data_IF_279175116173
#
_entry.id   IF_279175116173
#
_cell.length_a   1.000
_cell.length_b   1.000
_cell.length_c   1.000
_cell.angle_alpha   90.00
_cell.angle_beta   90.00
_cell.angle_gamma   90.00
#
_symmetry.space_group_name_H-M   'P 1'
#
loop_
_entity.id
_entity.type
_entity.pdbx_description
1 polymer ?
#
# COMPACT_ATOMS: atom_id res chain seq x y z
N UNK A 1 -0.38 15.98 -31.25
CA UNK A 1 -0.30 17.35 -29.87
C UNK A 1 0.76 16.73 -29.24
N UNK A 2 0.18 15.99 -28.40
CA UNK A 2 1.43 15.64 -27.79
C UNK A 2 3.23 15.44 -27.73
N UNK A 3 3.06 14.99 -28.91
CA UNK A 3 4.65 14.99 -29.12
C UNK A 3 4.79 16.49 -29.23
N UNK A 4 4.13 17.28 -29.55
CA UNK A 4 4.76 18.62 -29.82
C UNK A 4 5.36 19.07 -28.43
N UNK A 5 3.70 19.18 -27.54
CA UNK A 5 4.20 19.36 -26.17
C UNK A 5 5.61 18.74 -25.44
N UNK A 6 5.67 17.76 -25.63
CA UNK A 6 6.44 16.74 -25.11
C UNK A 6 8.21 17.59 -25.28
N UNK A 7 8.36 17.31 -27.06
CA UNK A 7 9.46 18.25 -27.39
C UNK A 7 9.67 19.59 -26.82
N UNK A 8 8.53 20.18 -26.77
CA UNK A 8 9.24 21.82 -26.50
C UNK A 8 9.12 21.81 -24.71
N UNK A 9 8.63 21.11 -24.20
CA UNK A 9 8.56 20.96 -22.60
C UNK A 9 10.02 20.04 -21.91
N UNK A 10 9.79 18.58 -22.73
CA UNK A 10 10.60 17.62 -22.63
C UNK A 10 9.80 16.84 -20.91
N UNK A 11 8.85 17.55 -20.73
CA UNK A 11 8.47 17.13 -19.23
C UNK A 11 7.81 15.43 -19.34
N UNK A 12 8.16 14.34 -18.86
CA UNK A 12 7.74 13.25 -18.68
C UNK A 12 6.37 13.00 -18.85
N UNK A 13 5.96 13.29 -19.31
CA UNK A 13 4.28 13.19 -19.42
C UNK A 13 3.83 11.77 -19.92
N UNK A 14 4.96 10.68 -20.21
CA UNK A 14 5.00 9.13 -20.13
C UNK A 14 4.00 8.87 -19.24
N UNK A 15 3.04 8.15 -19.17
CA UNK A 15 1.90 7.28 -17.89
C UNK A 15 2.48 6.16 -17.73
N UNK A 16 3.76 6.26 -17.31
CA UNK A 16 4.70 5.21 -16.32
C UNK A 16 3.11 4.32 -16.54
N UNK A 17 3.20 3.15 -16.82
CA UNK A 17 1.90 2.10 -16.96
C UNK A 17 1.90 1.50 -15.56
N UNK A 18 0.86 2.14 -14.97
CA UNK A 18 0.63 1.73 -13.63
C UNK A 18 -0.05 3.48 -12.94
N UNK A 19 0.15 4.29 -13.57
CA UNK A 19 -0.18 5.99 -12.82
C UNK A 19 0.32 5.68 -11.60
N UNK A 20 0.88 7.40 -11.77
CA UNK A 20 2.02 7.95 -10.65
C UNK A 20 3.08 6.88 -10.07
N UNK A 21 4.40 7.05 -9.36
CA UNK A 21 5.30 6.72 -8.44
C UNK A 21 4.26 6.07 -7.41
N UNK A 22 4.34 4.33 -6.90
CA UNK A 22 3.51 4.22 -5.72
C UNK A 22 4.39 4.11 -4.97
N UNK A 23 4.12 4.09 -3.14
CA UNK A 23 5.13 4.01 -2.13
C UNK A 23 4.91 2.41 -1.42
N UNK A 24 5.54 1.60 -2.11
CA UNK A 24 5.82 0.01 -1.99
C UNK A 24 6.42 0.40 -0.40
N UNK A 25 5.53 -0.34 1.06
CA UNK A 25 5.79 -0.31 2.09
C UNK A 25 5.31 -1.82 2.81
N UNK A 26 6.85 -2.31 3.11
CA UNK A 26 6.24 -3.82 3.41
C UNK A 26 6.14 -3.73 4.96
N UNK A 27 5.38 -4.28 5.45
CA UNK A 27 5.08 -4.49 6.78
C UNK A 27 5.39 -6.12 7.22
N UNK A 28 6.27 -6.38 8.45
CA UNK A 28 6.34 -7.66 8.62
C UNK A 28 5.30 -8.00 9.79
N UNK A 29 4.72 -9.01 9.99
CA UNK A 29 3.62 -9.16 11.03
C UNK A 29 4.60 -9.95 12.35
N UNK A 30 3.69 -10.05 13.60
CA UNK A 30 4.25 -11.40 13.97
C UNK A 30 3.84 -12.44 13.86
N UNK A 31 4.89 -13.69 14.26
CA UNK A 31 4.91 -15.12 13.46
C UNK A 31 3.45 -15.64 14.01
N UNK A 32 3.15 -16.69 13.00
CA UNK A 32 1.66 -17.17 13.55
C UNK A 32 2.49 -18.68 14.10
N UNK A 33 2.06 -18.96 15.53
CA UNK A 33 2.75 -20.15 15.93
C UNK A 33 2.41 -21.35 15.52
N UNK A 34 3.00 -22.51 15.31
CA UNK A 34 2.79 -23.89 14.66
C UNK A 34 2.13 -24.22 15.59
N UNK A 35 0.68 -24.86 15.96
CA UNK A 35 -0.36 -25.84 16.74
C UNK A 35 -0.30 -27.11 15.40
N UNK A 36 0.02 -28.12 16.11
CA UNK A 36 -0.36 -29.34 15.46
C UNK A 36 -1.71 -30.19 15.76
N UNK A 37 -2.51 -29.30 16.54
CA UNK A 37 -4.30 -30.11 16.40
C UNK A 37 -4.86 -29.02 15.68
N UNK A 38 -4.43 -27.80 15.08
CA UNK A 38 -5.11 -26.94 13.91
C UNK A 38 -5.11 -27.92 12.64
N UNK A 39 -6.82 -28.14 12.00
CA UNK A 39 -6.82 -28.48 10.67
C UNK A 39 -6.13 -27.47 10.09
N UNK A 40 -5.96 -27.52 8.76
CA UNK A 40 -5.68 -25.97 8.05
C UNK A 40 -6.16 -25.13 7.26
N UNK A 41 -8.13 -25.49 7.64
CA UNK A 41 -9.26 -24.72 7.45
C UNK A 41 -9.17 -23.50 8.66
N UNK A 42 -8.49 -24.51 9.52
CA UNK A 42 -8.74 -23.24 11.14
C UNK A 42 -6.67 -22.05 11.27
N UNK A 43 -5.82 -22.82 10.46
CA UNK A 43 -5.15 -22.11 9.88
C UNK A 43 -5.40 -21.23 8.91
N UNK A 44 -5.74 -21.53 8.33
CA UNK A 44 -6.36 -20.46 7.00
C UNK A 44 -7.06 -19.26 7.30
N UNK A 45 -8.24 -19.33 8.39
CA UNK A 45 -8.69 -18.47 9.17
C UNK A 45 -7.89 -17.77 9.98
N UNK A 46 -7.02 -18.12 10.98
CA UNK A 46 -6.62 -17.73 11.59
C UNK A 46 -5.27 -16.77 10.96
N UNK A 47 -4.12 -17.33 9.60
CA UNK A 47 -3.72 -16.82 8.71
C UNK A 47 -4.09 -15.27 8.08
N UNK A 48 -5.53 -15.26 7.66
CA UNK A 48 -5.95 -14.71 7.27
C UNK A 48 -6.11 -13.35 8.14
N UNK A 49 -7.12 -13.64 9.41
CA UNK A 49 -7.19 -12.73 10.42
C UNK A 49 -5.89 -12.06 10.87
N UNK A 50 -4.68 -12.18 11.00
CA UNK A 50 -3.38 -11.87 11.63
C UNK A 50 -3.19 -10.70 10.20
N UNK A 51 -3.42 -11.24 8.79
CA UNK A 51 -3.54 -10.72 7.80
C UNK A 51 -4.40 -8.74 7.42
N UNK A 52 -5.48 -9.02 8.30
CA UNK A 52 -6.37 -8.36 8.09
C UNK A 52 -6.03 -7.39 8.87
N UNK A 53 -5.52 -7.70 10.44
CA UNK A 53 -5.39 -6.93 10.98
C UNK A 53 -3.97 -5.96 10.63
N UNK A 54 -3.00 -6.48 10.49
CA UNK A 54 -2.22 -5.69 9.44
C UNK A 54 -2.33 -4.86 8.49
N UNK A 55 -3.47 -5.23 7.71
CA UNK A 55 -4.01 -4.42 6.79
C UNK A 55 -4.70 -3.36 7.55
N UNK A 56 -5.66 -3.59 8.21
CA UNK A 56 -6.03 -2.05 9.09
C UNK A 56 -5.43 -1.31 10.08
N UNK A 57 -4.34 -1.92 10.11
CA UNK A 57 -3.07 -0.94 10.78
C UNK A 57 -2.42 0.12 10.03
N UNK A 58 -2.92 -0.74 9.08
CA UNK A 58 -1.13 0.10 7.91
C UNK A 58 -2.03 0.67 6.70
N UNK A 59 -3.15 0.20 6.29
CA UNK A 59 -3.93 0.83 5.24
C UNK A 59 -5.35 1.62 5.62
N UNK A 60 -5.15 2.91 4.85
CA UNK A 60 -6.18 3.75 4.70
C UNK A 60 -7.13 2.96 3.61
N UNK A 61 -8.44 2.45 4.33
CA UNK A 61 -9.33 1.81 2.81
C UNK A 61 -11.25 3.08 3.31
N UNK A 62 -11.50 3.24 2.32
CA UNK A 62 -11.05 3.32 0.79
C UNK A 62 -9.85 4.18 1.19
N UNK A 63 -8.68 3.91 -0.08
CA UNK A 63 -7.72 4.52 -0.44
C UNK A 63 -7.77 6.47 -1.33
N UNK A 64 -6.72 6.61 -0.76
CA UNK A 64 -7.12 8.17 -1.51
C UNK A 64 -5.64 8.74 -2.54
N UNK A 65 -5.47 8.89 -3.39
CA UNK A 65 -4.62 9.32 -4.22
C UNK A 65 -3.75 10.25 -4.06
N UNK A 66 -4.66 11.87 -4.07
CA UNK A 66 -4.33 12.80 -3.51
C UNK A 66 -3.60 13.02 -2.17
N UNK A 67 -4.48 12.36 -1.43
CA UNK A 67 -3.83 12.43 0.02
C UNK A 67 -2.41 11.66 0.44
N UNK A 68 -1.93 10.58 -0.35
CA UNK A 68 -0.74 10.12 -0.73
C UNK A 68 0.04 10.18 -1.21
N UNK A 69 -0.14 11.05 -2.24
CA UNK A 69 0.52 12.28 -2.77
C UNK A 69 1.30 13.55 -1.98
N UNK A 70 -0.06 13.65 -1.15
CA UNK A 70 0.45 15.03 0.29
C UNK A 70 1.47 14.66 0.81
N UNK A 71 1.41 13.38 1.42
CA UNK A 71 2.28 12.16 2.18
C UNK A 71 3.38 12.69 1.89
N UNK A 72 3.86 12.69 0.29
CA UNK A 72 5.20 12.64 0.06
C UNK A 72 6.06 13.91 0.73
N UNK A 73 5.33 14.86 0.46
CA UNK A 73 5.87 16.40 0.21
C UNK A 73 5.78 16.75 2.02
N UNK A 74 4.48 16.17 2.89
CA UNK A 74 4.60 17.06 3.85
C UNK A 74 3.82 15.10 4.87
N UNK A 75 4.97 14.72 5.70
CA UNK A 75 4.36 13.61 6.81
C UNK A 75 3.71 14.19 7.67
N UNK A 76 2.60 13.95 7.71
CA UNK A 76 1.77 14.22 8.57
C UNK A 76 1.94 12.99 10.22
N UNK A 77 1.83 13.53 11.37
CA UNK A 77 2.39 12.47 12.50
C UNK A 77 1.09 11.85 12.02
N UNK A 78 1.00 10.43 12.26
CA UNK A 78 0.51 9.14 12.14
C UNK A 78 -0.15 9.49 13.73
N UNK A 79 -1.66 9.91 13.97
CA UNK A 79 -2.33 9.93 15.27
C UNK A 79 -1.90 8.42 15.72
N UNK A 80 -1.43 7.82 16.52
CA UNK A 80 -1.23 6.76 17.50
C UNK A 80 -2.58 6.75 18.29
N UNK A 81 -3.22 5.96 17.78
CA UNK A 81 -4.74 5.62 18.56
C UNK A 81 -4.58 4.32 19.61
#
# INVERSE_FOLDING_TARGET
MWLRIYAATRFPFMPIYGGFPVKLTTYVGEPIPYDGNLTPEELQMKVAGALNDLISQHQRIPGNISLALLERVYKAKKKES
#
